data_IF_145712334017
#
_entry.id   IF_145712334017
#
_cell.length_a   1.000
_cell.length_b   1.000
_cell.length_c   1.000
_cell.angle_alpha   90.00
_cell.angle_beta   90.00
_cell.angle_gamma   90.00
#
_symmetry.space_group_name_H-M   'P 1'
#
loop_
_entity.id
_entity.type
_entity.pdbx_description
1 polymer ?
#
# COMPACT_ATOMS: atom_id res chain seq x y z
N UNK A 1 18.84 -1.49 -12.51
CA UNK A 1 19.09 -1.01 -11.49
C UNK A 1 17.30 -1.42 -10.23
N UNK A 2 16.53 -1.61 -11.13
CA UNK A 2 15.46 -2.28 -10.26
C UNK A 2 14.93 -3.39 -9.75
N UNK A 3 16.01 -4.01 -10.17
CA UNK A 3 16.40 -5.96 -9.78
C UNK A 3 16.85 -5.70 -8.12
N UNK A 4 15.99 -6.76 -7.65
CA UNK A 4 16.40 -6.64 -6.10
C UNK A 4 16.97 -8.53 -5.68
N UNK A 5 17.78 -8.35 -4.93
CA UNK A 5 18.08 -9.44 -4.90
C UNK A 5 17.23 -10.27 -2.97
N UNK A 6 16.29 -9.06 -2.68
CA UNK A 6 15.07 -9.45 -1.84
C UNK A 6 14.04 -10.49 -2.45
N UNK A 7 13.78 -11.78 -1.62
CA UNK A 7 12.57 -12.68 -2.17
C UNK A 7 11.36 -11.72 -1.55
N UNK A 8 11.13 -10.91 -1.15
CA UNK A 8 10.05 -9.82 -1.17
C UNK A 8 10.44 -8.55 -1.80
N UNK A 9 9.50 -8.77 -3.03
CA UNK A 9 9.59 -7.66 -3.56
C UNK A 9 9.04 -6.45 -3.76
N UNK A 10 9.86 -5.06 -3.47
CA UNK A 10 9.59 -3.92 -3.17
C UNK A 10 9.36 -2.88 -4.42
N UNK A 11 10.75 -2.76 -4.30
CA UNK A 11 11.49 -1.22 -5.39
C UNK A 11 11.24 -2.21 -6.93
N UNK A 12 11.13 -3.72 -7.34
CA UNK A 12 11.03 -4.30 -8.01
C UNK A 12 9.71 -4.26 -8.99
N UNK A 13 9.11 -4.44 -8.00
CA UNK A 13 7.64 -3.98 -8.13
C UNK A 13 6.89 -2.74 -8.90
N UNK A 14 7.52 -2.23 -8.01
CA UNK A 14 7.13 -0.43 -8.00
C UNK A 14 7.48 0.02 -8.90
N UNK A 15 9.34 -0.55 -9.80
CA UNK A 15 9.84 0.22 -11.06
C UNK A 15 8.62 -0.66 -12.12
N UNK A 16 8.15 -1.76 -12.57
CA UNK A 16 7.21 -2.31 -13.05
C UNK A 16 6.49 -1.78 -13.11
N UNK A 17 5.48 -1.21 -12.29
CA UNK A 17 4.19 -0.63 -12.08
C UNK A 17 4.52 0.46 -12.65
N UNK A 18 5.57 1.31 -12.25
CA UNK A 18 5.70 2.60 -13.01
C UNK A 18 6.10 3.19 -14.59
N UNK A 19 6.64 1.43 -14.74
CA UNK A 19 7.47 1.00 -16.55
C UNK A 19 5.86 0.64 -17.04
N UNK A 20 4.96 -0.50 -16.84
CA UNK A 20 3.65 -0.97 -17.14
C UNK A 20 2.72 0.74 -17.54
N UNK A 21 2.41 1.49 -16.65
CA UNK A 21 1.86 3.15 -16.56
C UNK A 21 2.61 4.19 -17.37
N UNK A 22 3.77 4.45 -17.83
CA UNK A 22 4.63 4.87 -18.66
C UNK A 22 4.25 4.70 -19.90
N UNK A 23 4.24 3.04 -19.99
CA UNK A 23 3.81 2.44 -21.70
C UNK A 23 2.48 2.43 -21.77
N UNK A 24 1.42 2.30 -20.93
CA UNK A 24 0.60 2.52 -21.12
C UNK A 24 -0.19 4.25 -21.65
N UNK A 25 0.46 5.28 -21.19
CA UNK A 25 0.42 6.96 -20.73
C UNK A 25 1.36 6.73 -22.70
N UNK A 26 2.28 6.36 -23.09
CA UNK A 26 2.87 6.50 -24.21
C UNK A 26 1.73 5.63 -25.03
N UNK A 27 1.07 4.73 -24.70
CA UNK A 27 0.61 4.02 -25.91
C UNK A 27 -1.47 5.00 -26.49
N UNK A 28 -1.39 5.62 -25.42
CA UNK A 28 -2.53 6.85 -25.70
C UNK A 28 -2.39 7.98 -25.85
N UNK A 29 -0.62 8.15 -26.36
CA UNK A 29 -0.17 9.28 -26.72
C UNK A 29 0.21 10.37 -25.64
N UNK A 30 -0.68 10.02 -24.65
CA UNK A 30 -0.58 11.41 -23.64
C UNK A 30 0.88 11.55 -22.74
N UNK A 31 1.63 12.44 -23.51
CA UNK A 31 2.73 12.81 -23.33
C UNK A 31 2.88 13.65 -22.28
N UNK A 32 1.61 14.07 -21.74
CA UNK A 32 1.44 15.13 -20.17
C UNK A 32 1.08 14.39 -19.17
N UNK A 33 0.60 12.76 -19.41
CA UNK A 33 0.97 12.15 -18.19
C UNK A 33 2.15 11.52 -18.22
N UNK A 34 3.23 11.58 -19.02
CA UNK A 34 4.47 11.05 -19.30
C UNK A 34 5.71 12.24 -18.97
N UNK A 35 5.04 13.47 -18.79
CA UNK A 35 6.05 14.59 -18.30
C UNK A 35 5.58 14.39 -16.78
N UNK A 36 4.04 14.25 -16.58
CA UNK A 36 3.85 14.22 -14.51
C UNK A 36 4.61 13.24 -14.16
N UNK A 37 4.99 11.81 -15.01
CA UNK A 37 5.58 11.22 -13.96
C UNK A 37 7.43 11.48 -13.64
N UNK A 38 7.51 12.34 -13.93
CA UNK A 38 8.98 12.84 -13.64
C UNK A 38 8.90 12.98 -12.23
N UNK A 39 8.09 13.92 -11.76
CA UNK A 39 8.34 14.22 -10.19
C UNK A 39 7.58 13.37 -9.48
N UNK A 40 7.61 12.01 -9.75
CA UNK A 40 7.08 10.64 -8.98
C UNK A 40 8.21 10.32 -7.82
N UNK A 41 9.31 10.32 -8.24
CA UNK A 41 10.86 10.30 -7.37
C UNK A 41 10.75 11.03 -6.07
N UNK A 42 10.56 12.34 -6.73
CA UNK A 42 10.84 13.35 -5.71
C UNK A 42 9.56 12.95 -4.72
N UNK A 43 8.41 12.86 -4.78
CA UNK A 43 7.45 12.81 -3.96
C UNK A 43 7.62 11.60 -3.36
N UNK A 44 8.09 10.57 -3.90
CA UNK A 44 7.93 9.53 -2.71
C UNK A 44 9.27 9.49 -1.82
N UNK A 45 10.66 10.35 -2.09
CA UNK A 45 11.03 10.55 -1.26
C UNK A 45 10.56 11.32 -0.24
N UNK A 46 9.70 12.46 -0.67
CA UNK A 46 9.23 13.42 0.89
C UNK A 46 8.02 12.79 1.42
N UNK A 47 7.34 11.30 0.66
CA UNK A 47 6.74 10.48 1.59
C UNK A 47 7.39 9.71 2.33
N UNK A 48 8.34 9.11 2.39
CA UNK A 48 9.12 8.34 2.90
C UNK A 48 9.89 9.42 4.39
N UNK A 49 10.72 10.66 3.65
CA UNK A 49 10.69 11.58 4.90
C UNK A 49 9.63 11.89 5.88
N UNK A 50 8.55 12.05 5.33
CA UNK A 50 7.67 12.80 6.22
C UNK A 50 6.64 11.88 6.84
N UNK A 51 6.65 10.44 6.62
CA UNK A 51 6.01 9.61 7.19
C UNK A 51 6.71 8.15 7.62
N UNK A 52 7.96 8.22 7.19
CA UNK A 52 8.22 7.39 8.59
C UNK A 52 8.13 7.00 9.72
N UNK A 53 8.03 7.86 10.54
CA UNK A 53 7.78 8.23 11.99
C UNK A 53 6.47 7.26 12.04
N UNK A 54 5.37 7.30 11.30
CA UNK A 54 4.24 6.96 11.07
C UNK A 54 4.09 5.54 11.10
N UNK A 55 4.72 5.57 9.94
CA UNK A 55 5.20 3.55 9.50
C UNK A 55 5.90 2.99 10.56
N UNK A 56 6.19 3.52 10.72
CA UNK A 56 7.18 2.91 12.22
C UNK A 56 6.23 2.75 13.24
N UNK A 57 5.45 3.74 13.94
CA UNK A 57 4.33 3.07 15.38
C UNK A 57 3.68 2.57 14.64
N UNK A 58 2.94 2.05 13.56
CA UNK A 58 1.92 1.67 13.44
C UNK A 58 2.89 -0.12 12.82
N UNK A 59 3.99 -0.02 12.59
CA UNK A 59 4.64 -1.48 12.22
C UNK A 59 5.06 -2.24 13.34
N UNK A 60 5.64 -1.22 14.57
CA UNK A 60 6.16 -1.88 15.36
C UNK A 60 5.10 -2.14 16.99
N UNK A 61 4.25 -1.67 16.49
CA UNK A 61 2.90 -2.34 17.22
C UNK A 61 2.54 -3.86 16.96
N UNK A 62 2.47 -4.48 18.05
CA UNK A 62 2.42 -5.86 17.85
C UNK A 62 1.26 -6.46 18.53
N UNK A 63 0.45 -4.97 18.86
CA UNK A 63 -0.90 -5.28 19.91
C UNK A 63 -1.90 -5.56 18.32
N UNK A 64 -1.51 -4.78 17.49
CA UNK A 64 -2.28 -5.41 15.98
C UNK A 64 -2.07 -6.57 15.28
N UNK A 65 -3.18 -7.32 15.19
CA UNK A 65 -2.89 -8.48 14.74
C UNK A 65 -3.50 -8.71 13.51
N UNK A 66 -4.02 -8.16 12.87
CA UNK A 66 -4.75 -7.87 11.84
C UNK A 66 -4.84 -6.97 11.03
N UNK A 67 -4.84 -6.60 9.42
CA UNK A 67 -4.83 -5.24 8.40
C UNK A 67 -5.42 -5.41 7.74
N UNK A 68 -6.51 -4.51 7.51
CA UNK A 68 -7.19 -4.41 6.11
C UNK A 68 -6.77 -3.39 5.03
N UNK A 69 -6.12 -3.57 3.78
CA UNK A 69 -5.85 -3.02 3.01
C UNK A 69 -6.85 -2.75 1.86
N UNK A 70 -7.88 -1.57 2.12
CA UNK A 70 -8.91 -0.92 1.37
C UNK A 70 -8.62 -0.35 0.07
N UNK A 71 -9.21 -0.63 -1.10
CA UNK A 71 -8.67 0.13 -2.64
C UNK A 71 -9.83 -0.15 -3.76
N UNK A 72 -10.52 0.87 -4.39
CA UNK A 72 -11.56 0.70 -5.14
C UNK A 72 -10.50 0.88 -6.52
N UNK A 73 -11.00 0.14 -7.79
CA UNK A 73 -10.50 0.02 -9.11
C UNK A 73 -8.99 -0.09 -9.02
N UNK A 74 -8.00 0.58 -9.85
CA UNK A 74 -6.75 -0.11 -10.16
C UNK A 74 -5.97 -0.10 -8.87
N UNK A 75 -6.60 0.64 -7.68
CA UNK A 75 -6.07 0.56 -5.94
C UNK A 75 -6.13 -0.48 -5.54
N UNK A 76 -7.19 -1.25 -6.00
CA UNK A 76 -7.40 -2.89 -5.15
C UNK A 76 -5.79 -3.47 -5.83
N UNK A 77 -5.45 -3.27 -7.02
CA UNK A 77 -4.37 -4.11 -7.28
C UNK A 77 -3.08 -3.87 -6.19
N UNK A 78 -2.76 -2.38 -6.13
CA UNK A 78 -2.05 -2.13 -4.70
C UNK A 78 -2.65 -2.82 -3.36
N UNK A 79 -3.48 -2.29 -3.48
CA UNK A 79 -4.18 -3.41 -1.79
C UNK A 79 -4.05 -4.84 -1.72
N UNK A 80 -4.16 -5.46 -2.64
CA UNK A 80 -3.62 -6.46 -2.91
C UNK A 80 -1.83 -6.78 -3.00
N UNK A 81 -1.02 -6.21 -3.39
CA UNK A 81 0.13 -5.99 -3.49
C UNK A 81 1.03 -6.27 -2.20
N UNK A 82 0.45 -4.62 -1.34
CA UNK A 82 0.76 -4.61 0.45
C UNK A 82 0.23 -5.28 0.98
N UNK A 83 -0.99 -5.78 0.70
CA UNK A 83 -1.61 -7.09 1.56
C UNK A 83 -0.31 -8.47 1.40
N UNK A 84 -0.09 -8.09 -0.35
CA UNK A 84 1.23 -9.52 -0.20
C UNK A 84 2.56 -9.45 0.83
N UNK A 85 2.83 -8.32 0.87
CA UNK A 85 4.15 -7.68 1.36
C UNK A 85 3.31 -7.84 2.89
N UNK A 86 2.60 -7.28 3.63
CA UNK A 86 2.14 -7.62 4.73
C UNK A 86 2.50 -8.80 5.47
N UNK A 87 1.84 -9.87 4.72
CA UNK A 87 2.12 -11.90 4.70
C UNK A 87 3.50 -11.95 4.72
N UNK A 88 3.94 -12.05 3.31
CA UNK A 88 5.32 -11.97 3.15
C UNK A 88 6.38 -11.81 4.07
N UNK A 89 6.43 -10.29 4.79
CA UNK A 89 7.70 -9.98 5.48
C UNK A 89 7.57 -9.70 7.01
N UNK A 90 6.15 -9.72 7.19
CA UNK A 90 5.83 -10.03 8.51
C UNK A 90 5.44 -11.19 9.42
N UNK A 91 4.43 -11.95 8.48
CA UNK A 91 3.51 -13.61 8.94
C UNK A 91 2.68 -12.86 9.80
N UNK A 92 1.91 -11.34 9.32
CA UNK A 92 0.98 -10.94 10.02
C UNK A 92 -0.28 -11.29 9.03
N UNK A 93 -1.79 -11.55 9.81
CA UNK A 93 -2.82 -11.80 9.48
C UNK A 93 -3.15 -10.43 8.38
N UNK A 94 -3.28 -10.12 6.80
CA UNK A 94 -3.57 -9.04 6.62
C UNK A 94 -4.67 -9.53 5.01
N UNK A 95 -5.73 -8.77 4.76
CA UNK A 95 -6.43 -8.73 3.74
C UNK A 95 -6.81 -7.92 2.77
N UNK A 96 -6.94 -7.66 1.46
CA UNK A 96 -7.10 -6.61 0.44
C UNK A 96 -9.22 -6.86 0.32
N UNK A 97 -9.40 -5.33 0.43
CA UNK A 97 -10.93 -5.37 -0.28
C UNK A 97 -11.41 -4.10 -1.12
N UNK A 98 -12.28 -4.24 -1.92
CA UNK A 98 -13.08 -2.72 -1.84
C UNK A 98 -13.57 -2.14 -0.81
N UNK A 99 -13.95 -0.70 -1.04
CA UNK A 99 -14.09 0.06 -0.03
C UNK A 99 -15.40 -0.41 0.55
N UNK A 100 -16.64 -0.77 -0.23
CA UNK A 100 -17.83 -0.84 -0.64
C UNK A 100 -18.15 -2.39 -0.43
N UNK A 101 -17.18 -2.80 -0.74
CA UNK A 101 -17.36 -4.66 -0.59
C UNK A 101 -17.16 -5.14 0.95
N UNK A 102 -15.89 -3.99 1.61
CA UNK A 102 -15.46 -4.55 3.39
C UNK A 102 -16.76 -4.15 4.13
N UNK A 103 -18.09 -3.56 3.83
CA UNK A 103 -18.64 -3.24 4.12
C UNK A 103 -20.08 -4.36 4.51
N UNK A 104 -19.67 -5.10 3.62
CA UNK A 104 -20.74 -6.27 3.33
C UNK A 104 -20.47 -7.94 3.90
N UNK A 105 -19.78 -7.36 5.04
CA UNK A 105 -19.46 -8.78 5.98
C UNK A 105 -17.66 -8.55 6.84
N UNK A 106 -16.72 -8.03 5.99
CA UNK A 106 -15.35 -8.20 6.77
C UNK A 106 -15.26 -7.39 7.82
N UNK A 107 -15.90 -6.31 7.60
CA UNK A 107 -15.96 -4.85 8.34
C UNK A 107 -16.49 -5.59 10.23
N UNK A 108 -17.48 -6.49 10.17
CA UNK A 108 -17.64 -7.64 11.49
C UNK A 108 -16.15 -7.39 12.08
N UNK A 109 -15.25 -7.99 11.33
CA UNK A 109 -14.39 -7.98 12.58
C UNK A 109 -13.02 -7.54 12.80
N UNK A 110 -13.45 -5.86 12.55
CA UNK A 110 -13.01 -4.78 13.14
C UNK A 110 -13.13 -4.64 14.58
N UNK A 111 -12.09 -4.36 15.24
CA UNK A 111 -11.40 -3.94 16.67
C UNK A 111 -10.45 -3.35 16.82
N UNK A 112 -10.24 -2.92 17.99
CA UNK A 112 -9.29 -2.50 18.82
C UNK A 112 -7.58 -2.93 18.13
N UNK A 113 -7.76 -4.07 17.76
CA UNK A 113 -6.57 -4.79 17.35
C UNK A 113 -6.23 -5.06 15.73
N UNK A 114 -6.90 -4.15 14.88
CA UNK A 114 -7.67 -3.99 13.75
C UNK A 114 -7.14 -2.49 13.16
N UNK A 115 -6.24 -2.79 11.93
CA UNK A 115 -5.26 -1.82 11.75
C UNK A 115 -6.34 -1.91 9.91
N UNK A 116 -6.87 -0.38 9.51
CA UNK A 116 -7.62 -0.37 8.43
C UNK A 116 -7.29 0.35 7.88
N UNK A 117 -6.36 0.53 6.40
CA UNK A 117 -5.76 1.23 5.33
C UNK A 117 -6.52 1.63 4.00
N UNK A 118 -6.92 2.74 3.89
CA UNK A 118 -8.05 2.89 3.27
C UNK A 118 -7.11 3.84 1.77
N UNK A 119 -7.10 3.21 0.31
CA UNK A 119 -6.34 4.08 -0.63
C UNK A 119 -7.62 4.93 -1.20
N UNK A 120 -7.70 6.59 -0.93
CA UNK A 120 -8.57 7.22 -1.56
C UNK A 120 -8.37 7.85 -2.72
N UNK A 121 -9.32 7.78 -3.67
CA UNK A 121 -9.57 8.21 -4.76
C UNK A 121 -9.93 9.83 -4.95
N UNK A 122 -9.57 10.35 -6.16
CA UNK A 122 -10.26 12.23 -6.17
C UNK A 122 -11.58 11.79 -6.38
N UNK A 123 -12.00 10.67 -7.43
CA UNK A 123 -13.30 10.59 -7.89
C UNK A 123 -14.41 10.62 -6.36
N UNK A 124 -13.87 9.17 -5.55
CA UNK A 124 -14.67 8.60 -4.82
C UNK A 124 -14.21 8.43 -3.41
N UNK A 125 -13.67 9.78 -3.06
CA UNK A 125 -13.29 9.77 -1.25
C UNK A 125 -13.84 9.90 -0.71
N UNK A 126 -15.08 10.88 -1.18
CA UNK A 126 -15.93 10.69 -0.04
C UNK A 126 -16.72 9.77 0.37
N UNK A 127 -17.13 8.62 -0.52
CA UNK A 127 -17.65 7.74 -0.04
C UNK A 127 -16.67 6.69 0.34
N UNK A 128 -15.28 6.67 0.23
CA UNK A 128 -14.65 5.80 1.04
C UNK A 128 -13.67 5.97 2.32
N UNK A 129 -13.72 7.71 2.27
CA UNK A 129 -13.49 8.33 3.73
C UNK A 129 -14.73 8.10 4.25
N UNK A 130 -16.25 7.79 4.23
CA UNK A 130 -17.06 7.46 5.15
C UNK A 130 -17.27 6.17 5.53
N UNK A 131 -16.72 4.96 4.78
CA UNK A 131 -16.06 3.66 5.24
C UNK A 131 -14.84 3.45 6.69
N UNK A 132 -14.11 4.45 5.66
CA UNK A 132 -12.84 4.61 7.27
C UNK A 132 -13.73 5.08 8.26
N UNK A 133 -14.13 6.22 8.22
CA UNK A 133 -15.07 6.57 9.69
C UNK A 133 -15.94 5.47 10.56
N UNK A 134 -16.61 5.15 9.60
CA UNK A 134 -18.00 3.42 10.35
C UNK A 134 -16.39 2.35 11.01
N UNK A 135 -15.11 2.48 10.13
CA UNK A 135 -14.57 1.51 10.86
C UNK A 135 -13.44 1.66 11.70
N UNK A 136 -13.40 3.38 12.05
CA UNK A 136 -12.91 3.97 13.63
C UNK A 136 -14.33 4.34 14.51
N UNK A 137 -15.38 3.98 14.35
CA UNK A 137 -16.62 3.67 15.52
C UNK A 137 -16.57 2.40 15.78
N UNK A 138 -16.13 1.65 14.75
CA UNK A 138 -16.09 -0.05 15.32
C UNK A 138 -14.68 -0.45 16.20
N UNK A 139 -14.11 1.02 16.58
CA UNK A 139 -12.74 0.73 17.67
C UNK A 139 -11.52 0.96 16.55
N UNK A 140 -11.41 0.35 15.34
CA UNK A 140 -10.25 -0.02 14.47
C UNK A 140 -8.96 1.45 14.57
N UNK A 141 -8.14 1.00 14.17
CA UNK A 141 -7.44 2.01 13.92
C UNK A 141 -6.89 2.28 12.39
N UNK A 142 -7.51 3.64 11.96
CA UNK A 142 -7.85 4.02 10.55
C UNK A 142 -6.50 4.68 9.75
N UNK A 143 -5.96 4.27 8.67
CA UNK A 143 -5.11 5.14 8.47
C UNK A 143 -5.41 5.66 6.88
N UNK A 144 -5.78 6.58 6.15
CA UNK A 144 -6.01 7.13 5.13
C UNK A 144 -4.84 7.60 4.18
N UNK A 145 -4.90 7.21 3.18
CA UNK A 145 -3.54 7.59 2.03
C UNK A 145 -4.41 8.23 0.44
N UNK A 146 -3.48 9.51 0.30
CA UNK A 146 -4.56 10.23 -0.79
C UNK A 146 -3.52 11.31 -1.50
N UNK A 147 -4.24 11.77 -2.11
CA UNK A 147 -3.68 13.52 -2.83
C UNK A 147 -4.31 14.29 -1.60
N UNK A 148 -5.08 14.70 -1.15
CA UNK A 148 -5.20 15.95 -0.48
C UNK A 148 -6.25 14.84 0.79
N UNK A 149 -6.48 16.02 1.99
CA UNK A 149 -7.23 15.69 3.03
C UNK A 149 -7.30 13.96 3.87
N UNK A 150 -6.43 13.66 3.84
CA UNK A 150 -5.77 12.28 4.20
C UNK A 150 -4.94 12.29 5.35
N UNK A 151 -4.73 11.27 6.19
CA UNK A 151 -3.70 10.78 7.38
C UNK A 151 -2.29 11.15 5.99
N UNK A 152 -2.10 10.97 5.04
CA UNK A 152 -0.71 10.28 4.43
C UNK A 152 -1.10 11.39 2.94
N UNK A 153 -0.99 12.47 3.32
CA UNK A 153 -1.20 13.12 2.22
C UNK A 153 0.51 13.40 0.65
N UNK A 154 0.01 13.07 -0.53
CA UNK A 154 0.71 13.05 -1.54
C UNK A 154 1.20 14.54 -1.69
N UNK A 155 -0.07 15.56 -1.70
CA UNK A 155 0.26 16.76 -2.56
C UNK A 155 1.14 16.93 -3.45
N UNK A 156 1.28 15.80 -4.16
CA UNK A 156 2.14 15.87 -5.30
C UNK A 156 2.22 16.59 -6.93
N UNK A 157 0.50 16.77 -6.88
CA UNK A 157 0.13 17.53 -8.04
C UNK A 157 0.26 16.38 -9.18
N UNK A 158 1.19 15.57 -9.35
CA UNK A 158 0.94 14.85 -10.45
C UNK A 158 -1.16 14.02 -10.26
N UNK A 159 -1.25 14.12 -11.75
CA UNK A 159 -2.59 13.57 -12.07
C UNK A 159 -2.76 12.17 -11.64
N UNK A 160 -3.94 11.45 -11.15
CA UNK A 160 -4.03 10.59 -10.76
C UNK A 160 -3.69 8.72 -11.47
N UNK A 161 -4.07 9.40 -12.47
CA UNK A 161 -3.73 7.79 -13.28
C UNK A 161 -2.35 7.46 -13.11
N UNK A 162 -1.09 8.29 -13.09
CA UNK A 162 -0.11 7.66 -12.80
C UNK A 162 0.62 8.22 -11.88
N UNK A 163 -0.08 8.53 -10.41
CA UNK A 163 0.71 8.45 -9.34
C UNK A 163 0.34 7.15 -8.47
N UNK A 164 -0.36 6.48 -9.30
CA UNK A 164 -0.96 5.54 -7.89
C UNK A 164 0.21 4.58 -7.28
N UNK A 165 1.80 4.78 -7.71
CA UNK A 165 2.63 4.20 -6.81
C UNK A 165 3.19 4.86 -5.84
N UNK A 166 2.54 5.67 -5.28
CA UNK A 166 2.58 6.65 -4.29
C UNK A 166 2.28 6.04 -3.19
N UNK A 167 1.09 5.05 -3.26
CA UNK A 167 0.45 4.62 -2.28
C UNK A 167 1.24 3.45 -1.71
N UNK A 168 2.47 3.02 -1.98
CA UNK A 168 3.16 2.12 -1.61
C UNK A 168 4.33 2.28 -0.73
N UNK A 169 4.98 3.37 -0.94
CA UNK A 169 6.44 3.73 0.41
C UNK A 169 5.89 3.51 1.70
N UNK A 170 5.24 4.18 1.97
CA UNK A 170 4.81 4.18 3.57
C UNK A 170 4.03 2.98 3.99
N UNK A 171 3.71 2.13 2.94
CA UNK A 171 2.90 0.94 3.55
C UNK A 171 3.92 -0.26 3.31
N UNK A 172 5.10 -0.20 2.48
CA UNK A 172 6.21 -1.07 2.33
C UNK A 172 6.89 -0.76 3.80
N UNK A 173 7.10 0.70 4.58
CA UNK A 173 7.96 1.03 5.56
C UNK A 173 7.06 0.55 6.30
N UNK A 174 5.92 0.27 6.67
CA UNK A 174 4.96 -0.07 7.60
C UNK A 174 5.72 -1.56 8.11
N UNK A 175 5.42 -2.37 6.98
CA UNK A 175 5.73 -4.01 7.03
C UNK A 175 7.01 -4.19 6.55
N UNK A 176 7.81 -3.70 6.45
CA UNK A 176 9.47 -3.53 7.12
C UNK A 176 10.02 -3.21 8.01
N UNK A 177 9.19 -2.36 8.78
CA UNK A 177 9.06 -2.27 10.76
C UNK A 177 8.91 -3.13 11.30
N UNK A 178 7.93 -3.50 10.83
CA UNK A 178 7.10 -4.73 11.55
C UNK A 178 7.58 -5.67 11.35
N UNK A 179 8.30 -6.34 10.46
CA UNK A 179 9.31 -7.46 10.30
C UNK A 179 10.47 -7.30 10.96
N UNK A 180 10.96 -6.27 11.16
CA UNK A 180 12.41 -6.12 12.55
C UNK A 180 11.50 -6.39 13.57
N UNK A 181 10.79 -5.85 14.12
CA UNK A 181 10.17 -5.96 15.52
C UNK A 181 9.68 -7.39 15.80
N UNK A 182 9.06 -8.10 15.27
CA UNK A 182 8.92 -9.61 15.32
C UNK A 182 10.53 -10.20 15.29
N UNK A 183 11.54 -9.80 14.59
CA UNK A 183 12.90 -10.63 14.92
C UNK A 183 13.06 -10.97 13.07
N UNK A 184 12.24 -11.32 12.03
CA UNK A 184 12.20 -11.54 11.16
C UNK A 184 13.10 -10.84 9.44
N UNK A 185 13.61 -11.61 9.15
CA UNK A 185 14.25 -10.46 7.54
C UNK A 185 13.53 -10.46 6.67
N UNK A 186 13.14 -9.15 6.41
CA UNK A 186 12.37 -8.85 4.82
C UNK A 186 12.55 -9.57 3.85
N UNK A 187 14.26 -9.43 3.76
CA UNK A 187 14.47 -9.94 2.06
C UNK A 187 14.62 -11.42 2.43
N UNK A 188 14.53 -12.17 3.35
CA UNK A 188 14.31 -13.79 3.20
C UNK A 188 13.12 -14.00 4.22
N UNK A 189 12.15 -14.10 3.32
CA UNK A 189 11.46 -14.59 3.75
C UNK A 189 11.07 -15.67 4.49
N UNK A 190 10.22 -15.91 5.85
CA UNK A 190 9.79 -17.56 6.34
C UNK A 190 9.19 -18.67 5.09
N UNK A 191 9.71 -19.69 4.68
CA UNK A 191 8.92 -20.21 4.06
C UNK A 191 8.52 -20.15 2.32
N UNK A 192 9.36 -19.03 2.14
CA UNK A 192 9.37 -18.36 0.55
C UNK A 192 10.94 -18.81 0.10
N UNK A 193 10.74 -19.19 -1.59
CA UNK A 193 12.00 -19.12 -2.05
C UNK A 193 11.63 -18.24 -3.23
N UNK A 194 12.71 -17.68 -3.88
CA UNK A 194 12.59 -17.13 -5.16
C UNK A 194 12.26 -17.67 -6.37
N UNK A 195 12.24 -18.84 -6.67
CA UNK A 195 11.57 -20.08 -7.57
C UNK A 195 10.84 -21.21 -6.96
N UNK A 196 9.88 -21.32 -7.15
CA UNK A 196 8.68 -23.07 -6.79
C UNK A 196 9.65 -23.61 -8.38
N UNK A 197 10.14 -24.68 -8.01
CA UNK A 197 10.50 -25.78 -8.79
C UNK A 197 9.61 -26.55 -8.84
N UNK A 198 8.59 -26.82 -9.48
CA UNK A 198 7.29 -28.09 -10.59
C UNK A 198 8.39 -29.89 -10.25
N UNK A 199 8.33 -30.43 -9.44
CA UNK A 199 9.01 -32.07 -9.79
C UNK A 199 7.59 -32.27 -10.90
N UNK A 200 7.68 -32.90 -12.35
CA UNK A 200 6.78 -33.11 -12.57
C UNK A 200 7.03 -34.76 -13.01
#
# INVERSE_FOLDING_TARGET
>A
KGQEESVAQTRSFASMYVAVTAFCACMAGRNDLLSAMSALPKAGERLIEKYEAFAKSVGENLNFDRFYFLGSGIRYGLACEVNLKMKEMTLTHSEPFHFLEFRHGPMSMVNENAVVVGMLSDVNRVHEAKVLEEMKELGGTVASLGEKEADIQFESGIPENVRSVLYLPVLQLMAFYRSLTKGLNPDRPTNLTAVVKLNL
#
